data_IF_831970342292
#
_entry.id   IF_831970342292
#
_cell.length_a   1.000
_cell.length_b   1.000
_cell.length_c   1.000
_cell.angle_alpha   90.00
_cell.angle_beta   90.00
_cell.angle_gamma   90.00
#
_symmetry.space_group_name_H-M   'P 1'
#
loop_
_entity.id
_entity.type
_entity.pdbx_description
1 polymer ?
#
# COMPACT_ATOMS: atom_id res chain seq x y z
N UNK A 1 10.66 14.34 73.58
CA UNK A 1 9.79 12.91 73.55
C UNK A 1 8.89 13.04 72.18
N UNK A 2 9.57 12.13 71.32
CA UNK A 2 8.71 11.28 70.00
C UNK A 2 7.76 12.62 69.22
N UNK A 3 7.82 12.22 67.46
CA UNK A 3 8.69 11.48 66.88
C UNK A 3 8.40 12.48 65.29
N UNK A 4 9.20 12.01 64.27
CA UNK A 4 9.17 11.65 62.69
C UNK A 4 7.86 12.70 61.93
N UNK A 5 8.43 13.91 60.81
CA UNK A 5 8.43 13.27 59.33
C UNK A 5 7.46 12.67 58.90
N UNK A 6 6.59 13.66 58.09
CA UNK A 6 6.11 13.38 56.56
C UNK A 6 5.81 14.58 55.77
N UNK A 7 6.62 14.80 54.81
CA UNK A 7 6.66 14.71 53.80
C UNK A 7 5.84 15.41 52.47
N UNK A 8 6.58 16.16 51.52
CA UNK A 8 6.39 16.16 50.23
C UNK A 8 5.18 17.45 49.31
N UNK A 9 5.56 18.23 48.75
CA UNK A 9 5.31 18.71 47.48
C UNK A 9 4.27 19.66 47.43
N UNK A 10 4.58 20.76 47.34
CA UNK A 10 4.10 22.01 46.65
C UNK A 10 4.51 21.66 45.07
N UNK A 11 3.28 21.86 44.56
CA UNK A 11 2.02 23.59 44.11
C UNK A 11 2.89 23.74 43.29
N UNK A 12 2.41 24.40 41.33
CA UNK A 12 2.29 25.29 41.10
C UNK A 12 3.00 25.72 40.10
N UNK A 13 3.29 25.35 38.92
CA UNK A 13 2.42 26.47 37.93
C UNK A 13 3.23 27.53 37.54
N UNK A 14 3.40 27.85 36.18
CA UNK A 14 3.25 29.45 35.62
C UNK A 14 4.87 29.52 34.97
N UNK A 15 5.28 30.52 34.34
CA UNK A 15 4.62 30.79 33.16
C UNK A 15 5.69 31.24 32.33
N UNK A 16 5.78 31.44 30.85
CA UNK A 16 6.03 32.03 29.78
C UNK A 16 7.28 32.82 29.62
N UNK A 17 7.71 32.74 28.14
CA UNK A 17 8.13 33.41 27.37
C UNK A 17 9.83 34.10 27.06
N UNK A 18 10.07 33.75 25.83
CA UNK A 18 10.58 34.42 25.05
C UNK A 18 11.95 35.21 25.43
N UNK A 19 13.23 34.64 25.41
CA UNK A 19 14.37 35.67 25.54
C UNK A 19 15.35 35.34 24.53
N UNK A 20 16.22 35.45 23.48
CA UNK A 20 17.30 35.72 23.09
C UNK A 20 18.34 35.60 23.98
N UNK A 21 18.88 34.90 23.92
CA UNK A 21 20.43 35.02 24.40
C UNK A 21 21.54 34.26 23.26
N UNK A 22 22.50 34.84 22.77
CA UNK A 22 23.59 34.20 22.35
C UNK A 22 24.74 33.77 23.60
N UNK A 23 25.18 32.44 23.34
CA UNK A 23 26.42 32.30 24.37
C UNK A 23 27.31 30.92 23.37
N UNK A 24 28.26 31.35 22.91
CA UNK A 24 29.03 30.90 22.52
C UNK A 24 29.78 30.38 23.05
N UNK A 25 29.69 28.75 23.08
CA UNK A 25 31.02 27.88 24.29
C UNK A 25 31.52 27.18 22.83
N UNK A 26 32.18 27.70 22.12
CA UNK A 26 34.11 26.93 21.71
C UNK A 26 34.38 25.56 22.73
N UNK A 27 34.11 24.79 22.41
CA UNK A 27 35.71 23.93 22.30
C UNK A 27 34.77 22.30 21.59
N UNK A 28 35.95 22.03 20.90
CA UNK A 28 36.43 20.87 20.19
C UNK A 28 36.41 20.06 20.41
N UNK A 29 35.55 18.92 19.89
CA UNK A 29 35.82 17.22 20.54
C UNK A 29 34.83 16.32 19.56
N UNK A 30 35.11 15.65 18.54
CA UNK A 30 34.46 14.61 18.17
C UNK A 30 33.59 14.12 17.03
N UNK A 31 34.28 14.51 16.08
CA UNK A 31 33.21 13.81 15.10
C UNK A 31 32.10 12.42 15.19
N UNK A 32 30.88 12.52 14.75
CA UNK A 32 30.03 11.67 14.06
C UNK A 32 28.80 12.17 14.83
N UNK A 33 28.36 13.44 14.24
CA UNK A 33 27.32 14.38 13.74
C UNK A 33 26.03 13.05 13.12
N UNK A 34 25.82 12.56 14.15
CA UNK A 34 23.99 12.25 13.74
C UNK A 34 23.26 12.95 13.68
N UNK A 35 23.19 13.24 12.14
CA UNK A 35 22.18 13.76 10.85
C UNK A 35 21.36 13.04 11.49
N UNK A 36 20.53 13.55 12.41
CA UNK A 36 18.84 12.66 11.92
C UNK A 36 18.36 12.97 10.78
N UNK A 37 17.70 11.77 10.01
CA UNK A 37 18.14 11.86 8.63
C UNK A 37 16.29 12.51 8.56
N UNK A 38 16.59 13.86 8.36
CA UNK A 38 15.22 15.02 7.76
C UNK A 38 14.65 14.11 6.88
N UNK A 39 13.56 13.52 6.92
CA UNK A 39 12.58 12.76 6.07
C UNK A 39 13.11 13.54 5.12
N UNK A 40 13.26 12.83 3.90
CA UNK A 40 13.13 13.41 2.07
C UNK A 40 11.82 13.93 2.03
N UNK A 41 11.57 15.42 2.24
CA UNK A 41 10.30 15.69 1.52
C UNK A 41 9.80 15.23 0.13
N UNK A 42 9.05 14.44 -0.02
CA UNK A 42 8.88 13.74 -1.71
C UNK A 42 8.81 14.84 -2.15
N UNK A 43 9.51 14.99 -3.38
CA UNK A 43 9.03 15.75 -4.65
C UNK A 43 7.42 15.86 -4.54
N UNK A 44 6.77 17.14 -4.87
CA UNK A 44 5.02 17.02 -4.91
C UNK A 44 4.31 15.85 -6.15
N UNK A 45 5.23 15.65 -7.21
CA UNK A 45 5.16 14.95 -8.03
C UNK A 45 5.04 12.94 -7.11
N UNK A 46 5.97 12.55 -6.65
CA UNK A 46 6.21 11.29 -5.66
C UNK A 46 4.99 11.29 -4.87
N UNK A 47 4.36 12.86 -4.05
CA UNK A 47 3.56 12.63 -2.74
C UNK A 47 2.47 12.54 -3.70
N UNK A 48 2.22 12.88 -5.28
CA UNK A 48 0.80 12.61 -6.09
C UNK A 48 0.78 11.18 -6.51
N UNK A 49 1.68 10.60 -6.65
CA UNK A 49 2.19 9.06 -7.20
C UNK A 49 2.16 8.15 -5.89
N UNK A 50 2.12 8.55 -4.65
CA UNK A 50 1.65 7.70 -3.45
C UNK A 50 0.41 8.25 -3.32
N UNK A 51 -0.54 9.24 -3.64
CA UNK A 51 -1.95 9.16 -3.62
C UNK A 51 -2.41 7.71 -4.62
N UNK A 52 -2.02 8.14 -5.97
CA UNK A 52 -2.18 7.13 -6.85
C UNK A 52 -2.07 5.30 -5.91
N UNK A 53 -0.59 5.09 -5.13
CA UNK A 53 -0.77 3.88 -4.70
C UNK A 53 -2.05 3.84 -3.35
N UNK A 54 -2.34 5.02 -2.54
CA UNK A 54 -3.10 4.57 -1.47
C UNK A 54 -4.46 4.07 -2.19
N UNK A 55 -4.72 5.32 -3.44
CA UNK A 55 -6.01 4.45 -3.97
C UNK A 55 -6.36 3.47 -4.33
N UNK A 56 -5.14 2.63 -4.95
CA UNK A 56 -4.61 1.13 -5.41
C UNK A 56 -5.18 -0.09 -4.48
N UNK A 57 -4.44 0.68 -3.29
CA UNK A 57 -4.50 0.22 -2.21
C UNK A 57 -6.09 -0.35 -1.10
N UNK A 58 -6.48 1.17 -1.69
CA UNK A 58 -7.42 0.90 -0.74
C UNK A 58 -8.73 0.37 -1.85
N UNK A 59 -8.84 0.16 -3.17
CA UNK A 59 -9.51 -0.41 -3.88
C UNK A 59 -9.14 -1.94 -3.85
N UNK A 60 -8.24 -2.19 -3.53
CA UNK A 60 -8.04 -3.48 -3.57
C UNK A 60 -8.59 -4.28 -1.97
N UNK A 61 -8.41 -3.79 -1.12
CA UNK A 61 -8.56 -3.66 0.53
C UNK A 61 -10.12 -4.11 0.40
N UNK A 62 -11.20 -3.07 -0.65
CA UNK A 62 -12.67 -2.98 -0.50
C UNK A 62 -13.29 -4.17 -1.52
N UNK A 63 -12.02 -4.80 -1.83
CA UNK A 63 -12.90 -6.17 -2.68
C UNK A 63 -13.77 -7.39 -1.88
N UNK A 64 -14.52 -7.41 -2.17
CA UNK A 64 -15.85 -8.37 -1.68
C UNK A 64 -15.46 -9.61 -2.16
N UNK A 65 -15.31 -10.78 -1.19
CA UNK A 65 -15.96 -12.53 -2.12
C UNK A 65 -17.20 -12.46 -2.55
N UNK A 66 -17.04 -13.15 -3.57
CA UNK A 66 -18.72 -13.59 -4.20
C UNK A 66 -18.64 -14.98 -3.48
N UNK A 67 -19.85 -15.14 -3.81
CA UNK A 67 -20.80 -16.61 -3.66
C UNK A 67 -21.65 -16.55 -4.68
N UNK A 68 -21.14 -17.78 -5.66
CA UNK A 68 -22.35 -18.28 -6.86
C UNK A 68 -22.31 -19.49 -7.31
N UNK A 69 -23.04 -19.90 -7.55
CA UNK A 69 -23.36 -21.14 -7.98
C UNK A 69 -22.00 -21.89 -9.50
N UNK A 70 -21.79 -22.57 -9.45
CA UNK A 70 -20.92 -23.56 -10.30
C UNK A 70 -22.08 -24.41 -11.44
N UNK A 71 -21.01 -24.49 -12.45
CA UNK A 71 -21.70 -25.64 -13.79
C UNK A 71 -22.31 -27.01 -13.00
N UNK A 72 -21.78 -27.27 -11.78
CA UNK A 72 -21.97 -28.46 -11.47
C UNK A 72 -22.97 -28.79 -10.44
N UNK A 73 -23.84 -27.56 -10.20
CA UNK A 73 -24.54 -27.28 -9.18
C UNK A 73 -23.88 -27.57 -7.49
N UNK A 74 -23.11 -26.99 -7.25
CA UNK A 74 -22.28 -26.54 -6.51
C UNK A 74 -22.63 -24.85 -5.70
N UNK A 75 -22.19 -24.50 -5.17
CA UNK A 75 -21.74 -23.08 -4.39
C UNK A 75 -20.42 -23.34 -4.52
N UNK A 76 -19.87 -21.80 -5.01
CA UNK A 76 -18.42 -21.21 -5.02
C UNK A 76 -18.45 -20.39 -4.25
N UNK A 77 -17.60 -20.23 -3.13
CA UNK A 77 -16.89 -18.88 -2.52
C UNK A 77 -15.39 -18.53 -2.90
N UNK A 78 -15.45 -17.03 -3.63
CA UNK A 78 -14.13 -16.71 -3.98
C UNK A 78 -13.62 -15.27 -3.24
N UNK A 79 -12.68 -15.59 -2.94
CA UNK A 79 -12.09 -14.40 -2.08
C UNK A 79 -11.06 -13.98 -2.55
N UNK A 80 -10.13 -13.09 -2.07
CA UNK A 80 -8.90 -12.46 -2.09
C UNK A 80 -7.90 -12.61 -0.68
N UNK A 81 -6.58 -13.11 -0.93
CA UNK A 81 -5.37 -12.96 0.52
C UNK A 81 -5.77 -10.91 0.56
N UNK A 82 -5.33 -10.46 1.52
CA UNK A 82 -4.84 -9.52 1.80
C UNK A 82 -3.66 -9.00 0.70
N UNK A 83 -3.81 -7.73 -0.78
CA UNK A 83 -2.77 -7.62 -1.54
C UNK A 83 -1.71 -6.68 -0.63
N UNK A 84 -0.46 -7.46 -1.45
CA UNK A 84 0.81 -6.48 -1.53
C UNK A 84 1.06 -5.50 -2.27
N UNK A 85 0.57 -4.17 -2.23
CA UNK A 85 1.24 -3.00 -3.05
C UNK A 85 2.61 -2.50 -2.40
N UNK A 86 3.33 -2.81 -4.11
CA UNK A 86 4.51 -1.85 -4.35
C UNK A 86 4.71 -0.80 -4.78
N UNK A 87 5.41 0.12 -4.31
CA UNK A 87 5.41 1.24 -5.00
C UNK A 87 6.77 1.60 -5.97
N UNK A 88 7.35 2.16 -6.86
CA UNK A 88 8.37 2.04 -7.43
C UNK A 88 8.56 3.77 -8.05
N UNK A 89 9.00 4.82 -7.76
CA UNK A 89 9.21 5.86 -8.87
C UNK A 89 10.55 6.24 -9.21
N UNK A 90 11.10 6.70 -10.38
CA UNK A 90 12.23 6.53 -10.89
C UNK A 90 12.08 8.26 -12.12
N UNK A 91 13.18 9.06 -11.36
CA UNK A 91 13.11 9.78 -12.16
C UNK A 91 13.88 9.63 -13.68
N UNK A 92 13.62 10.39 -14.70
CA UNK A 92 14.26 10.04 -15.83
C UNK A 92 15.01 11.02 -16.38
N UNK A 93 16.00 11.45 -17.50
CA UNK A 93 16.76 12.40 -17.92
C UNK A 93 15.54 12.98 -19.19
N UNK A 94 14.38 12.28 -19.49
CA UNK A 94 13.92 12.98 -20.97
C UNK A 94 12.88 14.33 -20.17
N UNK A 95 13.06 15.55 -20.34
CA UNK A 95 12.07 16.98 -19.99
C UNK A 95 10.39 16.64 -20.50
N UNK A 96 10.28 15.19 -21.64
CA UNK A 96 8.82 15.01 -22.00
C UNK A 96 8.23 14.06 -20.88
N UNK A 97 8.72 12.90 -20.52
CA UNK A 97 8.53 12.28 -19.17
C UNK A 97 9.39 12.03 -17.88
N UNK A 98 9.45 13.45 -17.21
CA UNK A 98 10.67 13.39 -16.41
C UNK A 98 10.63 11.94 -15.51
N UNK A 99 9.28 11.19 -14.94
CA UNK A 99 9.14 10.55 -13.79
C UNK A 99 8.57 9.08 -14.54
N UNK A 100 8.44 8.08 -14.50
CA UNK A 100 8.10 6.60 -14.19
C UNK A 100 7.75 6.49 -13.22
N UNK A 101 6.38 5.82 -12.82
CA UNK A 101 6.32 4.79 -11.87
C UNK A 101 5.53 3.64 -12.14
N UNK A 102 5.77 2.98 -11.29
CA UNK A 102 5.77 1.30 -11.26
C UNK A 102 4.36 1.29 -9.78
N UNK A 103 3.49 0.28 -9.81
CA UNK A 103 2.98 -0.38 -8.97
C UNK A 103 2.78 -1.66 -9.26
N UNK A 104 3.13 -2.79 -8.67
CA UNK A 104 3.57 -4.03 -8.16
C UNK A 104 2.15 -4.44 -7.39
N UNK A 105 1.42 -4.92 -7.74
CA UNK A 105 0.32 -5.85 -6.96
C UNK A 105 0.55 -6.91 -7.27
N UNK A 106 0.86 -7.52 -5.84
CA UNK A 106 0.68 -9.27 -5.28
C UNK A 106 -0.15 -9.74 -4.38
N UNK A 107 -1.24 -10.40 -5.16
CA UNK A 107 -2.49 -11.21 -4.37
C UNK A 107 -3.33 -12.26 -4.40
N UNK A 108 -3.70 -12.82 -3.93
CA UNK A 108 -4.08 -14.52 -3.80
C UNK A 108 -5.37 -14.42 -4.43
N UNK A 109 -5.76 -15.27 -5.69
CA UNK A 109 -7.45 -15.66 -5.28
C UNK A 109 -7.20 -17.03 -4.36
N UNK A 110 -8.10 -16.97 -3.50
CA UNK A 110 -8.62 -18.53 -3.09
C UNK A 110 -10.11 -18.62 -3.29
N UNK A 111 -10.73 -20.11 -3.26
CA UNK A 111 -11.69 -20.44 -3.55
C UNK A 111 -12.14 -21.77 -2.91
N UNK A 112 -13.34 -22.12 -2.38
CA UNK A 112 -13.33 -22.62 -2.23
C UNK A 112 -15.66 -23.21 -2.66
N UNK A 113 -15.55 -24.60 -2.42
CA UNK A 113 -16.87 -25.06 -3.29
C UNK A 113 -17.84 -26.04 -1.89
N UNK A 114 -19.11 -25.92 -1.84
CA UNK A 114 -20.08 -26.46 -1.12
C UNK A 114 -21.20 -26.72 -1.83
N UNK A 115 -22.46 -27.93 -1.00
CA UNK A 115 -23.38 -27.97 -1.38
C UNK A 115 -24.51 -26.98 -1.73
N UNK A 116 -24.64 -26.09 -0.80
CA UNK A 116 -25.76 -24.91 -0.21
C UNK A 116 -24.90 -23.71 -0.92
N UNK A 117 -25.24 -22.27 -1.09
CA UNK A 117 -25.23 -21.09 -0.97
C UNK A 117 -24.47 -20.70 0.67
N UNK A 118 -25.52 -21.06 1.39
CA UNK A 118 -25.19 -20.78 3.09
C UNK A 118 -23.90 -21.25 3.53
N UNK A 119 -23.57 -22.48 3.08
CA UNK A 119 -22.15 -23.25 3.22
C UNK A 119 -21.32 -23.07 2.70
N UNK A 120 -21.24 -22.33 1.50
CA UNK A 120 -19.95 -21.63 0.96
C UNK A 120 -19.85 -20.64 1.18
N UNK A 121 -20.71 -19.99 1.98
CA UNK A 121 -20.62 -18.28 2.48
C UNK A 121 -20.19 -18.44 3.47
N UNK A 122 -20.18 -19.93 4.59
CA UNK A 122 -19.86 -19.60 5.87
C UNK A 122 -18.00 -20.41 5.57
N UNK A 123 -17.72 -20.61 4.61
CA UNK A 123 -16.34 -21.13 4.47
C UNK A 123 -15.13 -20.12 4.97
N UNK A 124 -14.04 -20.25 5.48
CA UNK A 124 -13.42 -19.58 5.87
C UNK A 124 -12.02 -19.78 5.03
N UNK A 125 -11.82 -19.16 4.14
CA UNK A 125 -10.75 -18.96 3.06
C UNK A 125 -9.38 -19.20 3.60
N UNK A 126 -8.65 -20.56 3.69
CA UNK A 126 -7.29 -20.59 3.76
C UNK A 126 -6.30 -20.95 3.12
N UNK A 127 -4.82 -21.04 3.08
CA UNK A 127 -4.43 -21.23 2.19
C UNK A 127 -4.25 -22.47 1.52
N UNK A 128 -5.25 -23.47 2.06
CA UNK A 128 -5.60 -24.82 1.21
C UNK A 128 -5.95 -24.07 0.22
N UNK A 129 -7.49 -23.11 -0.04
CA UNK A 129 -8.10 -22.53 -0.81
C UNK A 129 -7.60 -21.92 -1.63
N UNK A 130 -6.00 -21.84 -2.33
CA UNK A 130 -5.12 -20.98 -3.16
C UNK A 130 -5.59 -21.68 -4.60
N UNK A 131 -6.34 -20.71 -5.08
CA UNK A 131 -6.68 -21.25 -6.78
C UNK A 131 -5.57 -20.27 -7.42
N UNK A 132 -4.97 -19.70 -7.55
CA UNK A 132 -4.01 -18.66 -7.95
C UNK A 132 -3.20 -17.71 -7.40
N UNK A 133 -1.74 -17.84 -7.40
CA UNK A 133 -1.32 -16.61 -7.26
C UNK A 133 -0.71 -15.22 -8.54
N UNK A 134 -1.12 -14.53 -7.93
CA UNK A 134 -1.36 -13.29 -9.30
C UNK A 134 -0.07 -11.99 -9.18
N UNK A 135 0.41 -11.75 -9.82
CA UNK A 135 1.14 -10.68 -9.60
C UNK A 135 0.45 -9.37 -10.83
N UNK A 136 -0.02 -8.70 -10.58
CA UNK A 136 -0.23 -7.07 -11.51
C UNK A 136 0.83 -6.36 -11.17
N UNK A 137 1.20 -5.70 -12.91
CA UNK A 137 2.65 -5.06 -13.25
C UNK A 137 1.70 -3.60 -13.47
N UNK A 138 1.72 -2.22 -13.38
CA UNK A 138 0.94 -1.00 -13.67
C UNK A 138 2.13 -0.50 -14.24
N UNK A 139 2.56 0.34 -15.66
CA UNK A 139 3.57 0.92 -15.47
C UNK A 139 2.89 2.82 -16.22
N UNK A 140 3.52 3.37 -15.48
CA UNK A 140 2.50 4.99 -15.54
C UNK A 140 4.17 6.01 -15.98
N UNK A 141 3.62 7.07 -16.97
CA UNK A 141 4.36 8.10 -16.79
C UNK A 141 3.78 9.16 -16.39
N UNK A 142 4.84 10.45 -15.86
CA UNK A 142 4.37 11.30 -15.87
C UNK A 142 4.67 12.72 -17.15
N UNK A 143 3.69 13.54 -17.43
CA UNK A 143 3.89 14.07 -18.73
C UNK A 143 4.55 15.57 -18.41
N UNK A 144 4.64 16.07 -16.74
CA UNK A 144 5.04 17.16 -16.21
C UNK A 144 3.91 17.79 -15.60
N UNK A 145 2.67 17.22 -15.69
CA UNK A 145 1.63 17.81 -15.17
C UNK A 145 0.99 16.54 -14.39
N UNK A 146 0.65 15.52 -14.72
CA UNK A 146 0.17 14.61 -14.51
C UNK A 146 0.14 12.84 -14.64
N UNK A 147 0.16 11.60 -13.45
CA UNK A 147 0.42 10.51 -14.20
C UNK A 147 -0.69 9.86 -15.05
N UNK A 148 0.21 9.18 -16.04
CA UNK A 148 -0.75 8.29 -17.23
C UNK A 148 -0.44 7.22 -17.15
N UNK A 149 -1.48 6.59 -17.32
CA UNK A 149 -1.43 5.02 -17.42
C UNK A 149 -0.88 4.75 -18.79
N UNK A 150 0.12 3.66 -18.85
CA UNK A 150 1.09 3.69 -19.76
C UNK A 150 0.93 2.04 -20.32
N UNK A 151 0.65 1.24 -19.59
CA UNK A 151 0.49 -0.31 -19.69
C UNK A 151 0.53 -1.09 -18.28
N UNK A 152 -0.11 -2.33 -18.47
CA UNK A 152 -0.27 -3.26 -17.37
C UNK A 152 -0.12 -4.75 -18.02
N UNK A 153 -0.13 -5.18 -17.06
CA UNK A 153 0.30 -7.15 -17.32
C UNK A 153 -0.01 -7.79 -16.04
N UNK A 154 -0.62 -8.84 -16.32
CA UNK A 154 -0.74 -10.16 -14.75
C UNK A 154 0.05 -11.10 -15.36
N UNK A 155 0.77 -11.35 -14.37
CA UNK A 155 1.58 -12.48 -14.48
C UNK A 155 0.53 -14.20 -13.35
N UNK A 156 -0.28 -14.88 -13.76
CA UNK A 156 -1.05 -15.39 -12.81
C UNK A 156 0.17 -17.16 -12.86
N UNK A 157 0.06 -17.51 -11.82
CA UNK A 157 0.60 -18.68 -11.45
C UNK A 157 -0.94 -19.43 -10.44
N UNK A 158 -0.91 -20.89 -11.65
CA UNK A 158 -1.74 -21.51 -10.67
C UNK A 158 -1.45 -23.01 -10.84
N UNK A 159 -1.42 -23.55 -9.72
CA UNK A 159 -0.54 -25.50 -9.94
C UNK A 159 -2.01 -26.35 -10.26
N UNK A 160 -1.34 -26.97 -11.27
CA UNK A 160 0.04 -27.68 -12.19
C UNK A 160 0.43 -27.05 -13.14
N UNK A 161 -0.53 -25.71 -13.64
CA UNK A 161 -0.31 -24.72 -14.90
C UNK A 161 0.89 -24.27 -15.16
N UNK A 162 1.33 -23.98 -16.39
CA UNK A 162 2.49 -23.23 -16.89
C UNK A 162 2.09 -21.55 -16.21
N UNK A 163 2.76 -20.54 -15.83
CA UNK A 163 2.77 -19.14 -15.56
C UNK A 163 2.14 -19.10 -17.20
N UNK A 164 1.05 -17.35 -16.95
CA UNK A 164 0.42 -17.60 -17.85
C UNK A 164 0.76 -16.05 -17.72
N UNK A 165 0.86 -15.19 -17.86
CA UNK A 165 1.29 -13.44 -18.71
C UNK A 165 0.30 -13.36 -19.77
N UNK A 166 -0.48 -12.41 -19.06
CA UNK A 166 -1.76 -11.52 -20.21
C UNK A 166 -1.03 -10.23 -20.13
N UNK A 167 -1.28 -9.16 -20.79
CA UNK A 167 -1.41 -8.21 -21.24
C UNK A 167 -2.64 -7.47 -20.47
N UNK A 168 -2.80 -6.49 -20.06
CA UNK A 168 -3.95 -5.87 -19.62
C UNK A 168 -4.02 -4.86 -20.13
N UNK A 169 -4.99 -4.52 -20.65
CA UNK A 169 -6.04 -3.23 -21.41
C UNK A 169 -6.88 -2.25 -20.50
N UNK A 170 -6.54 -0.57 -20.48
CA UNK A 170 -7.28 0.13 -19.84
C UNK A 170 -8.64 -0.39 -19.50
N UNK A 171 -9.55 -1.06 -19.97
CA UNK A 171 -11.04 -1.08 -20.99
C UNK A 171 -11.17 -1.91 -19.20
N UNK A 172 -9.94 -3.13 -19.48
CA UNK A 172 -10.44 -4.04 -18.36
C UNK A 172 -9.69 -3.63 -16.94
N UNK A 173 -9.14 -3.07 -16.87
CA UNK A 173 -8.92 -2.77 -15.37
C UNK A 173 -9.32 -1.49 -14.68
N UNK A 174 -10.20 -0.69 -15.85
CA UNK A 174 -11.24 0.17 -15.40
C UNK A 174 -12.35 -0.19 -14.77
N UNK A 175 -12.82 -1.96 -15.52
CA UNK A 175 -14.22 -2.56 -15.31
C UNK A 175 -13.99 -3.40 -14.12
N UNK A 176 -12.61 -4.06 -13.50
CA UNK A 176 -12.48 -4.38 -12.51
C UNK A 176 -12.33 -3.71 -11.08
N UNK A 177 -13.49 -3.75 -10.47
CA UNK A 177 -13.40 -2.55 -9.34
C UNK A 177 -12.42 -3.08 -8.16
N UNK A 178 -11.75 -3.65 -7.99
CA UNK A 178 -10.88 -4.23 -7.45
C UNK A 178 -9.68 -3.06 -7.58
N UNK A 179 -9.36 -3.04 -9.19
CA UNK A 179 -8.17 -2.99 -9.70
C UNK A 179 -8.32 -1.18 -10.52
N UNK A 180 -9.52 -0.86 -10.40
CA UNK A 180 -9.89 0.53 -10.49
C UNK A 180 -9.15 1.82 -10.28
N UNK A 181 -9.11 1.58 -8.57
CA UNK A 181 -8.73 2.45 -7.94
C UNK A 181 -6.76 2.49 -7.74
N UNK A 182 -6.29 1.85 -9.53
CA UNK A 182 -4.80 1.95 -9.69
C UNK A 182 -4.47 3.05 -10.87
N UNK A 183 -5.86 2.81 -11.78
CA UNK A 183 -5.73 4.13 -12.67
C UNK A 183 -5.76 5.71 -12.09
N UNK A 184 -4.66 6.63 -12.14
CA UNK A 184 -4.81 7.86 -12.57
C UNK A 184 -6.29 8.46 -12.65
N UNK A 185 -6.92 9.30 -11.85
CA UNK A 185 -7.62 10.12 -12.30
C UNK A 185 -7.56 11.13 -12.95
#
# INVERSE_FOLDING_TARGET
MTDRRLQRAARCVAVVAAGVALAACDRVGGGLGSQAAVPAVASTTEADFDTLVAACTQSLAGRERTVQPDNEGQWTQTGYSPAQVQREVTRTESPITPYVGKIVVKDNVAQASAGSQAQAAAITLTPAHLRSNRTHTFVYSFDGQRWRWNNGVRLTKTPPHNDETTPLALADVAADKGLAGCLPR
#
